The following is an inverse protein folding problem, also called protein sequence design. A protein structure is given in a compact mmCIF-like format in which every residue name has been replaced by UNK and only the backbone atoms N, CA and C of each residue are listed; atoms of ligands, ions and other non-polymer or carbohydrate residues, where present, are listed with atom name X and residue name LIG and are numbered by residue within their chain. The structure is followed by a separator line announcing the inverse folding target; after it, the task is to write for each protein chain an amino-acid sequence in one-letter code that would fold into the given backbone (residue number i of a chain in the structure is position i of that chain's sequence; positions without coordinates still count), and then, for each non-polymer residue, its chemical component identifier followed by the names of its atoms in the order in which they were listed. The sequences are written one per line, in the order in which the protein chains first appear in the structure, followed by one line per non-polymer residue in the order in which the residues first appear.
data_IF_354850938826
#
_entry.id   IF_354850938826
#
_cell.length_a   1.000
_cell.length_b   1.000
_cell.length_c   1.000
_cell.angle_alpha   90.00
_cell.angle_beta   90.00
_cell.angle_gamma   90.00
#
_symmetry.space_group_name_H-M   'P 1'
#
loop_
_entity.id
_entity.type
_entity.pdbx_description
1 polymer ?
#
# COMPACT_ATOMS: atom_id res chain seq x y z
N UNK A 1 2.90 23.75 -2.78
CA UNK A 1 2.61 22.09 -3.54
C UNK A 1 2.91 21.03 -2.16
N UNK A 2 4.02 21.70 -1.08
CA UNK A 2 3.92 20.66 0.30
C UNK A 2 3.06 20.44 1.06
N UNK A 3 2.59 21.69 1.25
CA UNK A 3 0.97 21.87 2.28
C UNK A 3 -0.08 20.62 1.70
N UNK A 4 -0.44 21.41 0.44
CA UNK A 4 -1.59 20.67 0.20
C UNK A 4 -1.42 19.27 0.19
N UNK A 5 -0.52 18.31 -0.16
CA UNK A 5 -0.33 17.05 -0.43
C UNK A 5 -0.49 16.83 1.15
N UNK A 6 0.78 17.03 1.69
CA UNK A 6 0.53 16.75 3.39
C UNK A 6 -0.69 16.97 3.95
N UNK A 7 -1.28 18.00 4.12
CA UNK A 7 -2.88 17.88 4.38
C UNK A 7 -3.74 16.89 4.09
N UNK A 8 -3.56 16.20 2.79
CA UNK A 8 -4.22 15.28 2.36
C UNK A 8 -3.62 14.15 2.74
N UNK A 9 -2.19 13.17 2.83
CA UNK A 9 -1.91 12.37 3.37
C UNK A 9 -1.33 12.18 5.21
N UNK A 10 -1.34 13.36 5.67
CA UNK A 10 -0.86 13.52 6.86
C UNK A 10 -1.61 12.09 8.00
N UNK A 11 -3.04 12.24 7.79
CA UNK A 11 -3.87 11.11 8.46
C UNK A 11 -3.21 10.13 8.26
N UNK A 12 -3.21 9.30 7.08
CA UNK A 12 -3.12 7.99 6.41
C UNK A 12 -1.28 7.55 7.03
N UNK A 13 -0.29 8.53 7.06
CA UNK A 13 0.99 8.20 7.50
C UNK A 13 0.98 8.32 8.82
N UNK A 14 0.18 8.85 9.91
CA UNK A 14 -0.01 8.57 11.42
C UNK A 14 -0.33 7.11 11.62
N UNK A 15 -1.53 7.14 10.53
CA UNK A 15 -1.99 5.65 10.80
C UNK A 15 -0.99 4.43 10.66
N UNK A 16 0.27 4.73 9.82
CA UNK A 16 0.60 3.20 9.19
C UNK A 16 1.62 3.50 10.26
N UNK A 17 2.30 4.91 11.48
CA UNK A 17 3.19 4.62 12.11
C UNK A 17 3.14 4.21 12.88
N UNK A 18 1.31 3.99 13.74
CA UNK A 18 1.05 4.11 15.04
C UNK A 18 0.38 2.49 14.70
N UNK A 19 -0.15 2.01 13.39
CA UNK A 19 -0.43 0.54 13.77
C UNK A 19 0.56 -0.55 12.52
N UNK A 20 1.41 0.04 11.91
CA UNK A 20 2.06 -0.74 10.84
C UNK A 20 1.16 -1.05 10.26
N UNK A 21 2.08 -0.97 8.48
CA UNK A 21 0.91 -1.53 7.33
C UNK A 21 -0.09 -2.31 7.29
N UNK A 22 0.40 -3.40 7.83
CA UNK A 22 -0.88 -4.46 7.77
C UNK A 22 -2.23 -4.36 8.61
N UNK A 23 -2.45 -4.10 9.44
CA UNK A 23 -3.47 -3.15 10.33
C UNK A 23 -3.82 -2.04 9.79
N UNK A 24 -2.91 -0.93 9.43
CA UNK A 24 -3.56 -0.19 9.00
C UNK A 24 -4.57 -0.22 7.65
N UNK A 25 -3.89 -0.80 6.52
CA UNK A 25 -4.72 -1.37 5.59
C UNK A 25 -5.86 -2.71 5.59
N UNK A 26 -5.99 -3.20 7.04
CA UNK A 26 -7.51 -3.94 7.35
C UNK A 26 -8.57 -2.95 7.63
N UNK A 27 -7.81 -1.48 8.43
CA UNK A 27 -8.87 -0.37 8.54
C UNK A 27 -9.14 0.13 7.65
N UNK A 28 -7.86 0.83 6.82
CA UNK A 28 -8.70 2.01 5.55
C UNK A 28 -8.27 0.82 4.81
N UNK A 29 -9.01 0.82 3.41
CA UNK A 29 -8.99 -0.07 1.90
C UNK A 29 -8.53 1.06 1.07
N UNK A 30 -8.49 2.36 1.18
CA UNK A 30 -7.51 3.21 0.45
C UNK A 30 -5.97 3.26 0.70
N UNK A 31 -5.46 2.49 1.59
CA UNK A 31 -4.14 1.95 1.84
C UNK A 31 -3.81 0.71 1.12
N UNK A 32 -5.07 0.23 1.41
CA UNK A 32 -5.16 -1.50 0.88
C UNK A 32 -4.61 -0.99 -0.29
N UNK A 33 -5.13 -0.67 -1.30
CA UNK A 33 -5.47 -0.43 -2.75
C UNK A 33 -4.23 0.42 -3.00
N UNK A 34 -2.87 1.20 -2.00
CA UNK A 34 -2.06 1.65 -2.55
C UNK A 34 -0.55 0.47 -2.86
N UNK A 35 -0.84 -0.46 -2.42
CA UNK A 35 0.04 -1.21 -1.78
C UNK A 35 0.73 -2.05 -3.59
N UNK A 36 2.14 -2.26 -3.36
CA UNK A 36 2.90 -1.97 -4.52
C UNK A 36 3.67 -3.04 -4.81
N UNK A 37 4.30 -3.61 -3.37
CA UNK A 37 5.54 -4.33 -2.77
C UNK A 37 5.44 -4.85 -1.17
N UNK A 38 5.49 -6.14 -1.42
CA UNK A 38 5.17 -6.13 0.39
C UNK A 38 6.59 -7.50 0.16
N UNK A 39 7.75 -7.45 1.09
CA UNK A 39 8.68 -8.61 1.36
C UNK A 39 8.83 -9.04 -0.28
N UNK A 40 9.68 -8.26 -0.81
CA UNK A 40 9.76 -8.82 -2.15
C UNK A 40 8.71 -9.21 -3.54
N UNK A 41 7.50 -9.49 -2.61
CA UNK A 41 6.94 -9.44 -3.61
C UNK A 41 5.89 -8.69 -4.42
N UNK A 42 5.61 -8.59 -5.67
CA UNK A 42 5.04 -7.54 -6.27
C UNK A 42 3.26 -7.90 -5.90
N UNK A 43 2.76 -6.89 -5.78
CA UNK A 43 1.18 -7.15 -5.06
C UNK A 43 -0.03 -6.43 -5.95
N UNK A 44 0.71 -5.72 -6.85
CA UNK A 44 0.15 -4.61 -7.95
C UNK A 44 0.22 -5.23 -9.00
N UNK A 45 -0.92 -5.53 -9.67
CA UNK A 45 -1.17 -6.49 -11.16
C UNK A 45 -0.67 -5.71 -12.05
N UNK A 46 -1.11 -4.55 -12.27
CA UNK A 46 -0.51 -3.70 -13.63
C UNK A 46 0.70 -3.12 -13.45
N UNK A 47 1.53 -3.30 -12.22
CA UNK A 47 3.48 -3.42 -11.97
C UNK A 47 3.65 -4.70 -12.41
N UNK A 48 3.00 -6.27 -12.49
CA UNK A 48 3.51 -6.92 -12.60
C UNK A 48 3.25 -7.53 -14.10
N UNK A 49 2.55 -6.77 -14.74
CA UNK A 49 2.06 -7.05 -16.22
C UNK A 49 3.39 -6.36 -17.06
N UNK A 50 3.32 -5.14 -16.58
CA UNK A 50 4.40 -3.75 -16.86
C UNK A 50 5.51 -4.06 -17.29
N UNK A 51 6.34 -5.00 -16.15
CA UNK A 51 7.93 -5.27 -15.77
C UNK A 51 8.10 -6.57 -16.24
N UNK A 52 6.85 -7.43 -16.67
CA UNK A 52 7.23 -9.04 -16.27
C UNK A 52 7.25 -9.78 -15.10
N UNK A 53 6.96 -9.38 -14.05
CA UNK A 53 7.33 -9.93 -12.76
C UNK A 53 6.55 -10.85 -12.22
N UNK A 54 7.07 -11.61 -11.41
CA UNK A 54 5.49 -11.98 -10.96
C UNK A 54 4.71 -11.63 -9.91
N UNK A 55 3.11 -11.37 -10.24
CA UNK A 55 1.80 -11.00 -9.64
C UNK A 55 2.11 -12.22 -8.17
N UNK A 56 1.87 -11.59 -6.65
CA UNK A 56 1.19 -12.02 -5.68
C UNK A 56 0.00 -11.30 -5.11
N UNK A 57 -0.90 -12.48 -5.04
CA UNK A 57 -2.02 -11.99 -4.60
C UNK A 57 -2.25 -11.37 -3.15
N UNK A 58 -2.74 -9.84 -3.08
CA UNK A 58 -2.71 -9.55 -1.57
C UNK A 58 -3.39 -10.75 -0.46
N UNK A 59 -4.30 -11.73 -0.60
CA UNK A 59 -5.05 -12.19 -0.31
C UNK A 59 -3.70 -13.88 1.08
N UNK A 60 -3.18 -13.64 0.13
CA UNK A 60 -1.88 -14.58 0.69
C UNK A 60 -1.02 -13.98 1.46
N UNK A 61 -0.58 -12.88 1.58
CA UNK A 61 0.06 -11.78 2.21
C UNK A 61 -0.96 -11.71 4.06
N UNK A 62 -2.00 -11.06 3.65
CA UNK A 62 -3.16 -10.83 4.95
C UNK A 62 -3.42 -11.89 5.50
#
# INVERSE_FOLDING_TARGET
STEALTNATIKQGLDLANKGWKNACEEDESLKLGLNVINGKVVYKAIADAFNLKYSSLNELF
#
